data_IF_990974915356
#
_entry.id   IF_990974915356
#
_cell.length_a   1.000
_cell.length_b   1.000
_cell.length_c   1.000
_cell.angle_alpha   90.00
_cell.angle_beta   90.00
_cell.angle_gamma   90.00
#
_symmetry.space_group_name_H-M   'P 1'
#
loop_
_entity.id
_entity.type
_entity.pdbx_description
1 polymer ?
#
# COMPACT_ATOMS: atom_id res chain seq x y z
N UNK A 1 32.26 27.65 -18.08
CA UNK A 1 32.31 26.71 -19.05
C UNK A 1 30.32 26.19 -18.58
N UNK A 2 29.85 26.76 -19.17
CA UNK A 2 28.31 26.05 -19.27
C UNK A 2 28.80 24.69 -19.10
N UNK A 3 27.78 23.73 -18.46
CA UNK A 3 27.44 22.51 -18.51
C UNK A 3 25.67 22.33 -18.93
N UNK A 4 26.11 21.89 -20.12
CA UNK A 4 24.62 21.85 -20.86
C UNK A 4 24.15 20.47 -19.95
N UNK A 5 22.61 20.51 -20.05
CA UNK A 5 21.80 19.55 -19.40
C UNK A 5 21.14 18.68 -20.29
N UNK A 6 21.57 17.45 -20.46
CA UNK A 6 21.27 16.31 -20.99
C UNK A 6 18.93 16.27 -21.11
N UNK A 7 18.53 16.41 -22.28
CA UNK A 7 17.23 16.94 -22.53
C UNK A 7 16.72 15.38 -22.57
N UNK A 8 15.80 14.82 -21.38
CA UNK A 8 15.09 13.59 -21.39
C UNK A 8 14.02 13.49 -22.54
N UNK A 9 13.85 12.60 -23.67
CA UNK A 9 12.56 12.37 -24.27
C UNK A 9 11.74 11.63 -23.71
N UNK A 10 10.43 12.65 -23.94
CA UNK A 10 9.21 12.19 -23.42
C UNK A 10 8.60 11.15 -23.76
N UNK A 11 8.44 10.05 -22.83
CA UNK A 11 7.74 8.63 -23.49
C UNK A 11 6.35 8.36 -22.79
N UNK A 12 5.56 7.87 -23.48
CA UNK A 12 4.26 7.58 -23.60
C UNK A 12 3.81 7.90 -21.56
N UNK A 13 2.44 8.60 -21.30
CA UNK A 13 1.82 8.99 -20.07
C UNK A 13 0.99 7.84 -19.58
N UNK A 14 1.59 6.55 -19.00
CA UNK A 14 0.82 5.45 -18.80
C UNK A 14 1.76 4.39 -17.84
N UNK A 15 1.39 4.40 -16.55
CA UNK A 15 1.97 3.20 -15.55
C UNK A 15 2.23 1.72 -16.36
N UNK A 16 3.95 1.54 -16.47
CA UNK A 16 3.84 0.47 -17.48
C UNK A 16 3.37 -1.03 -16.75
N UNK A 17 2.75 -1.07 -15.94
CA UNK A 17 2.05 -2.37 -14.81
C UNK A 17 0.72 -2.32 -15.35
N UNK A 18 0.04 -1.47 -15.80
CA UNK A 18 -1.31 -1.35 -16.58
C UNK A 18 -1.04 -2.63 -18.02
N UNK A 19 -1.13 -3.78 -17.51
CA UNK A 19 -1.28 -4.72 -18.27
C UNK A 19 -3.08 -4.57 -18.94
N UNK A 20 -3.52 -4.51 -20.42
CA UNK A 20 -4.58 -4.18 -20.66
C UNK A 20 -5.98 -5.13 -20.51
N UNK A 21 -7.17 -5.14 -20.99
CA UNK A 21 -8.24 -5.76 -20.85
C UNK A 21 -7.59 -7.20 -21.28
N UNK A 22 -7.82 -8.20 -20.44
CA UNK A 22 -7.73 -9.58 -20.59
C UNK A 22 -9.20 -9.79 -21.92
N UNK A 23 -9.48 -9.46 -23.05
CA UNK A 23 -10.64 -10.59 -23.82
C UNK A 23 -10.09 -11.96 -24.09
N UNK A 24 -11.00 -12.63 -23.60
CA UNK A 24 -10.91 -14.10 -23.24
C UNK A 24 -11.88 -13.96 -24.43
N UNK A 25 -11.36 -14.34 -25.75
CA UNK A 25 -11.76 -15.08 -26.92
C UNK A 25 -10.24 -15.90 -27.71
N UNK A 26 -10.42 -17.37 -27.34
CA UNK A 26 -9.35 -17.35 -28.11
C UNK A 26 -9.47 -19.21 -27.87
N UNK A 27 -9.76 -19.58 -29.42
CA UNK A 27 -10.44 -21.32 -29.58
C UNK A 27 -9.21 -22.60 -29.22
N UNK A 28 -9.78 -23.42 -28.90
CA UNK A 28 -8.80 -24.46 -28.43
C UNK A 28 -8.44 -25.45 -30.39
N UNK A 29 -6.88 -25.21 -29.82
CA UNK A 29 -5.91 -26.06 -30.93
C UNK A 29 -5.22 -26.51 -29.78
N UNK A 30 -4.87 -27.70 -30.30
CA UNK A 30 -3.88 -28.39 -29.72
C UNK A 30 -2.50 -28.79 -29.93
N UNK A 31 -1.20 -27.84 -29.65
CA UNK A 31 -0.02 -28.24 -29.78
C UNK A 31 0.51 -29.54 -29.06
N UNK A 32 1.39 -29.78 -29.84
CA UNK A 32 2.41 -30.89 -29.46
C UNK A 32 2.71 -31.04 -27.85
N UNK A 33 3.52 -31.89 -27.47
CA UNK A 33 4.22 -32.32 -26.40
C UNK A 33 5.50 -31.52 -26.08
N UNK A 34 6.28 -30.92 -26.62
CA UNK A 34 7.57 -30.61 -26.53
C UNK A 34 7.63 -29.04 -26.42
N UNK A 35 8.81 -28.24 -25.20
CA UNK A 35 8.64 -27.02 -25.01
C UNK A 35 7.45 -26.50 -24.39
N UNK A 36 7.35 -27.33 -22.93
CA UNK A 36 7.08 -26.18 -22.01
C UNK A 36 8.06 -26.03 -21.06
N UNK A 37 9.21 -25.03 -21.52
CA UNK A 37 9.86 -23.96 -20.51
C UNK A 37 8.76 -22.95 -19.81
N UNK A 38 9.20 -23.61 -18.41
CA UNK A 38 8.21 -23.31 -17.07
C UNK A 38 8.72 -22.14 -16.76
N UNK A 39 8.29 -20.86 -17.71
CA UNK A 39 8.48 -19.49 -17.13
C UNK A 39 8.73 -19.36 -15.86
N UNK A 40 9.27 -19.11 -15.37
CA UNK A 40 9.81 -18.96 -13.97
C UNK A 40 8.82 -17.93 -13.25
N UNK A 41 7.88 -17.65 -12.42
CA UNK A 41 7.27 -16.60 -11.58
C UNK A 41 7.86 -15.59 -11.77
N UNK A 42 7.51 -14.72 -12.35
CA UNK A 42 8.39 -13.67 -12.32
C UNK A 42 8.43 -12.38 -11.04
N UNK A 43 8.72 -12.94 -9.87
CA UNK A 43 9.06 -12.04 -8.58
C UNK A 43 9.53 -11.10 -8.69
N UNK A 44 9.09 -10.17 -8.33
CA UNK A 44 9.87 -8.62 -8.27
C UNK A 44 10.03 -8.47 -7.14
N UNK A 45 11.54 -7.68 -7.06
CA UNK A 45 12.44 -7.92 -5.99
C UNK A 45 11.83 -6.58 -5.07
N UNK A 46 11.86 -6.49 -4.18
CA UNK A 46 11.32 -5.88 -3.38
C UNK A 46 12.52 -4.53 -3.00
N UNK A 47 13.43 -4.39 -3.18
CA UNK A 47 14.31 -3.01 -3.48
C UNK A 47 15.01 -2.97 -4.66
N UNK A 48 13.76 -3.45 -5.96
CA UNK A 48 14.19 -2.63 -7.35
C UNK A 48 13.79 -1.18 -7.04
N UNK A 49 14.62 -0.04 -7.91
CA UNK A 49 14.49 1.62 -7.57
C UNK A 49 13.57 1.90 -7.89
N UNK A 50 12.77 2.58 -7.28
CA UNK A 50 11.26 3.70 -7.59
C UNK A 50 11.41 4.51 -9.20
N UNK A 51 10.69 4.35 -9.89
CA UNK A 51 10.78 4.64 -10.96
C UNK A 51 9.39 5.82 -10.95
N UNK A 52 8.90 6.12 -9.56
CA UNK A 52 8.52 7.62 -9.31
C UNK A 52 8.95 8.87 -10.27
N UNK A 53 8.35 9.81 -10.90
CA UNK A 53 8.79 10.75 -11.22
C UNK A 53 8.24 11.91 -10.28
N UNK A 54 8.15 11.31 -9.42
CA UNK A 54 7.42 12.91 -8.67
C UNK A 54 8.78 13.69 -8.13
N UNK A 55 8.28 15.33 -7.91
CA UNK A 55 9.44 16.21 -8.02
C UNK A 55 8.95 17.39 -7.10
N UNK A 56 9.82 18.16 -5.94
CA UNK A 56 9.52 19.24 -5.31
C UNK A 56 8.90 20.32 -6.24
N UNK A 57 7.55 20.89 -6.45
CA UNK A 57 7.32 21.95 -6.98
C UNK A 57 6.36 21.77 -8.18
N UNK A 58 6.24 20.21 -8.94
CA UNK A 58 5.45 19.83 -9.84
C UNK A 58 3.95 20.32 -9.25
N UNK A 59 3.00 20.58 -10.03
CA UNK A 59 1.65 20.83 -9.80
C UNK A 59 1.12 19.14 -9.46
N UNK A 60 0.56 19.22 -8.31
CA UNK A 60 -0.81 17.67 -7.88
C UNK A 60 -1.37 17.58 -9.15
N UNK A 61 -1.93 17.89 -10.33
CA UNK A 61 -2.58 18.07 -11.57
C UNK A 61 -1.91 17.07 -12.80
N UNK A 62 -0.20 16.80 -12.50
CA UNK A 62 0.30 15.70 -12.84
C UNK A 62 0.60 14.59 -12.20
N UNK A 63 -0.08 14.64 -11.28
CA UNK A 63 0.00 13.40 -10.65
C UNK A 63 -0.54 11.78 -11.10
N UNK A 64 0.22 11.00 -11.70
CA UNK A 64 -0.98 10.07 -12.66
C UNK A 64 -1.23 8.87 -11.20
N UNK A 65 -1.65 9.41 -10.02
CA UNK A 65 -1.75 8.00 -8.97
C UNK A 65 -3.74 8.88 -8.38
N UNK A 66 -4.15 8.00 -7.92
CA UNK A 66 -5.21 8.31 -7.49
C UNK A 66 -5.21 8.51 -5.78
N UNK A 67 -5.64 9.65 -5.74
CA UNK A 67 -5.66 11.10 -4.11
C UNK A 67 -6.88 10.31 -3.41
N UNK A 68 -6.63 10.54 -2.19
CA UNK A 68 -7.56 10.46 -0.85
C UNK A 68 -7.65 11.26 -0.47
N UNK A 69 -9.05 12.17 -0.20
CA UNK A 69 -8.34 13.32 0.81
C UNK A 69 -9.00 12.41 2.36
N UNK A 70 -8.65 13.01 3.16
CA UNK A 70 -8.43 12.70 4.70
C UNK A 70 -9.76 12.78 5.40
N UNK A 71 -10.33 11.65 5.66
CA UNK A 71 -11.84 11.59 6.35
C UNK A 71 -11.94 11.32 7.92
N UNK A 72 -12.92 12.24 8.22
CA UNK A 72 -13.26 12.57 9.97
C UNK A 72 -14.29 11.60 10.31
N UNK A 73 -13.27 11.33 11.36
CA UNK A 73 -14.58 10.37 12.08
C UNK A 73 -16.26 10.90 11.87
N UNK A 74 -16.93 9.76 11.52
CA UNK A 74 -18.45 9.93 11.65
C UNK A 74 -19.01 9.80 13.07
N UNK A 75 -20.36 10.63 13.79
CA UNK A 75 -21.30 9.89 14.80
C UNK A 75 -21.21 8.76 15.09
N UNK A 76 -21.58 7.45 13.81
CA UNK A 76 -21.73 6.14 14.32
C UNK A 76 -20.95 5.94 12.55
N UNK A 77 -19.76 5.11 13.44
CA UNK A 77 -19.19 4.12 12.57
C UNK A 77 -19.79 2.79 11.73
N UNK A 78 -20.13 2.68 10.35
CA UNK A 78 -20.75 1.91 9.89
C UNK A 78 -19.73 0.63 9.98
N UNK A 79 -18.78 0.45 10.50
CA UNK A 79 -17.41 -1.14 10.43
C UNK A 79 -16.03 0.12 11.29
N UNK A 80 -15.51 -0.62 11.62
CA UNK A 80 -14.11 -0.22 12.52
C UNK A 80 -13.24 0.18 11.90
N UNK A 81 -13.23 -0.58 10.18
CA UNK A 81 -12.31 0.41 9.53
C UNK A 81 -12.08 1.74 9.23
N UNK A 82 -13.38 2.47 9.30
CA UNK A 82 -13.42 3.48 9.85
C UNK A 82 -13.12 4.66 10.93
N UNK A 83 -12.81 3.84 11.75
CA UNK A 83 -11.27 4.15 12.87
C UNK A 83 -10.06 3.88 12.55
N UNK A 84 -9.86 3.93 11.43
CA UNK A 84 -8.30 3.60 10.57
C UNK A 84 -8.01 5.22 10.42
N UNK A 85 -7.37 5.93 10.97
CA UNK A 85 -6.70 7.83 10.42
C UNK A 85 -7.42 8.58 11.65
N UNK A 86 -7.48 9.56 10.99
CA UNK A 86 -7.98 11.01 12.08
C UNK A 86 -7.30 10.68 13.68
N UNK A 87 -6.07 10.25 13.51
CA UNK A 87 -5.06 10.04 15.12
C UNK A 87 -5.39 11.26 15.51
N UNK A 88 -4.91 11.19 16.96
CA UNK A 88 -4.91 12.47 17.83
C UNK A 88 -3.00 13.13 17.48
N UNK A 89 -2.94 14.54 17.59
CA UNK A 89 -1.76 14.89 18.30
C UNK A 89 -1.72 15.35 19.32
N UNK A 90 -0.33 14.73 20.09
CA UNK A 90 -0.59 15.11 21.49
C UNK A 90 0.61 15.84 21.90
N UNK A 91 0.74 16.69 22.54
CA UNK A 91 2.08 17.58 23.31
C UNK A 91 2.42 16.61 24.37
N UNK A 92 3.87 16.56 23.68
CA UNK A 92 5.10 16.14 24.81
C UNK A 92 5.79 17.05 26.20
N UNK A 93 4.72 16.84 27.41
CA UNK A 93 5.45 17.81 28.22
C UNK A 93 6.87 18.00 28.67
N UNK A 94 7.51 16.98 28.94
CA UNK A 94 8.38 16.19 30.05
C UNK A 94 9.51 15.72 29.39
N UNK A 95 9.39 15.01 27.74
CA UNK A 95 10.48 14.55 27.36
C UNK A 95 11.79 15.65 27.42
N UNK A 96 10.79 16.44 26.29
CA UNK A 96 11.27 17.65 25.40
C UNK A 96 12.26 18.93 26.41
N UNK A 97 11.63 19.24 27.44
CA UNK A 97 11.81 19.82 28.77
C UNK A 97 13.34 19.42 28.99
N UNK A 98 13.08 18.12 29.96
CA UNK A 98 14.49 17.54 30.24
C UNK A 98 15.66 17.66 29.29
N UNK A 99 15.13 17.46 28.12
CA UNK A 99 16.36 17.49 26.93
C UNK A 99 17.01 18.68 26.39
N UNK A 100 15.56 19.66 27.17
CA UNK A 100 16.08 21.52 26.77
C UNK A 100 15.99 21.62 25.43
N UNK A 101 14.93 21.09 24.80
CA UNK A 101 14.06 21.10 23.42
C UNK A 101 13.23 22.88 24.13
N UNK A 102 13.76 23.87 23.03
CA UNK A 102 12.98 24.95 23.29
C UNK A 102 11.47 25.35 21.88
N UNK A 103 12.12 23.68 21.45
CA UNK A 103 10.53 23.99 20.58
C UNK A 103 9.25 23.11 20.60
N UNK A 104 8.05 23.25 20.28
CA UNK A 104 7.18 22.79 20.81
C UNK A 104 6.97 21.21 20.07
N UNK A 105 6.82 20.22 20.92
CA UNK A 105 7.61 18.92 20.59
C UNK A 105 6.10 18.33 20.27
N UNK A 106 5.74 17.10 19.35
CA UNK A 106 4.36 16.54 19.21
C UNK A 106 4.42 15.06 19.15
N UNK A 107 3.42 14.36 19.46
CA UNK A 107 3.52 12.93 18.71
C UNK A 107 2.11 12.82 17.82
N UNK A 108 2.66 12.05 16.78
CA UNK A 108 1.47 11.97 15.61
C UNK A 108 1.04 10.49 16.38
N UNK A 109 0.01 10.04 16.95
CA UNK A 109 0.02 8.66 18.07
C UNK A 109 -1.00 7.67 17.33
N UNK A 110 -0.40 7.00 15.76
CA UNK A 110 -0.61 6.33 15.16
C UNK A 110 -0.92 4.92 15.93
N UNK A 111 -0.66 4.93 17.04
CA UNK A 111 -1.35 3.36 17.86
C UNK A 111 -2.94 3.32 18.36
N UNK A 112 -3.12 4.08 17.93
CA UNK A 112 -5.05 4.60 18.17
C UNK A 112 -5.70 4.49 16.73
N UNK A 113 -4.86 3.63 15.59
CA UNK A 113 -6.04 2.73 14.77
C UNK A 113 -6.16 1.87 15.12
N UNK A 114 -7.51 1.34 14.31
CA UNK A 114 -8.08 -0.09 15.24
C UNK A 114 -7.63 -1.11 15.17
N UNK A 115 -6.42 -1.39 14.64
CA UNK A 115 -5.28 -2.57 14.90
C UNK A 115 -4.38 -1.96 15.68
N UNK A 116 -4.26 -1.33 16.04
CA UNK A 116 -3.59 -0.43 16.80
C UNK A 116 -1.71 -0.08 16.35
N UNK A 117 -1.74 0.28 15.60
CA UNK A 117 -0.50 0.56 14.17
C UNK A 117 -0.66 1.49 13.16
N UNK A 118 0.39 2.06 12.80
CA UNK A 118 0.27 2.95 11.70
C UNK A 118 0.46 2.29 10.34
N UNK A 119 0.26 0.96 10.25
CA UNK A 119 0.02 -0.05 8.83
C UNK A 119 -1.28 -0.21 8.71
N UNK A 120 -2.41 0.01 9.76
CA UNK A 120 -3.78 -0.10 9.45
C UNK A 120 -4.18 0.78 8.14
N UNK A 121 -3.64 2.20 8.14
CA UNK A 121 -3.50 3.01 7.13
C UNK A 121 -3.28 2.39 5.71
N UNK A 122 -2.19 1.80 5.69
CA UNK A 122 -1.85 1.30 4.08
C UNK A 122 -2.38 -0.25 4.29
N UNK A 123 -2.82 -0.46 4.76
CA UNK A 123 -3.39 -2.39 4.82
C UNK A 123 -4.93 -1.60 3.91
N UNK A 124 -5.65 -0.95 4.68
CA UNK A 124 -6.68 -0.34 3.99
C UNK A 124 -6.47 0.08 2.83
N UNK A 125 -5.81 1.13 2.49
CA UNK A 125 -5.66 1.86 1.46
C UNK A 125 -5.33 0.88 0.12
N UNK A 126 -4.10 -0.37 0.38
CA UNK A 126 -3.91 -1.11 -0.59
C UNK A 126 -5.20 -2.08 -1.07
N UNK A 127 -6.12 -2.30 -0.33
CA UNK A 127 -6.92 -3.05 -0.70
C UNK A 127 -8.67 -2.40 -1.19
N UNK A 128 -8.77 -0.96 -0.95
CA UNK A 128 -10.01 -0.09 -1.07
C UNK A 128 -8.94 0.09 -3.10
N UNK A 129 -7.76 0.27 -2.99
CA UNK A 129 -6.80 0.93 -4.55
C UNK A 129 -7.33 -0.39 -5.11
N UNK A 130 -7.27 -1.88 -4.67
CA UNK A 130 -6.68 -2.77 -5.41
C UNK A 130 -8.14 -3.04 -5.68
N UNK A 131 -9.69 -2.92 -5.08
CA UNK A 131 -11.21 -3.25 -5.12
C UNK A 131 -11.11 -2.71 -6.37
N UNK A 132 -10.96 -1.08 -6.01
CA UNK A 132 -11.34 -0.17 -6.90
C UNK A 132 -11.09 -0.44 -8.09
N UNK A 133 -9.20 -0.43 -8.83
CA UNK A 133 -9.07 -1.12 -9.82
C UNK A 133 -9.27 -2.19 -10.37
N UNK A 134 -10.76 -3.21 -9.62
CA UNK A 134 -11.01 -4.56 -10.20
C UNK A 134 -10.03 -5.26 -9.82
N UNK A 135 -8.86 -5.16 -9.55
CA UNK A 135 -8.07 -6.48 -9.25
C UNK A 135 -8.74 -7.58 -7.63
N UNK A 136 -8.85 -6.81 -6.74
CA UNK A 136 -9.26 -7.96 -5.70
C UNK A 136 -11.00 -7.66 -5.60
N UNK A 137 -11.33 -9.18 -5.95
CA UNK A 137 -13.09 -8.86 -6.38
C UNK A 137 -13.25 -9.71 -4.77
N UNK A 138 -14.67 -9.94 -4.42
CA UNK A 138 -15.02 -9.99 -3.36
C UNK A 138 -15.02 -11.99 -2.91
N UNK A 139 -14.32 -12.09 -1.86
CA UNK A 139 -14.15 -13.12 -1.59
C UNK A 139 -12.71 -13.53 -2.17
N UNK A 140 -12.24 -12.98 -2.79
CA UNK A 140 -10.29 -13.20 -2.70
C UNK A 140 -9.82 -13.63 -1.66
N UNK A 141 -8.24 -14.23 -1.97
CA UNK A 141 -7.16 -14.51 -0.91
C UNK A 141 -6.06 -13.13 -1.33
N UNK A 142 -6.51 -12.59 -0.06
CA UNK A 142 -4.71 -11.68 0.33
C UNK A 142 -3.78 -12.49 0.98
N UNK A 143 -2.37 -12.52 0.31
CA UNK A 143 -1.31 -13.07 0.92
C UNK A 143 -0.13 -12.22 1.27
N UNK A 144 0.32 -12.06 2.04
CA UNK A 144 1.31 -10.57 2.17
C UNK A 144 2.58 -11.37 3.11
N UNK A 145 3.64 -11.21 2.46
CA UNK A 145 5.18 -11.80 3.47
C UNK A 145 5.37 -10.67 4.28
N UNK A 146 4.91 -11.04 5.65
CA UNK A 146 5.34 -9.68 7.01
C UNK A 146 5.03 -10.84 7.86
N UNK A 147 6.28 -10.34 8.83
CA UNK A 147 6.40 -10.61 10.03
C UNK A 147 5.60 -9.18 11.32
N UNK A 148 5.11 -8.49 10.42
CA UNK A 148 4.43 -7.66 11.78
C UNK A 148 3.15 -6.69 10.96
N UNK A 149 2.91 -5.72 11.50
CA UNK A 149 1.87 -4.77 11.56
C UNK A 149 1.04 -5.04 10.29
N UNK A 150 1.82 -4.88 9.31
CA UNK A 150 1.16 -5.04 8.21
C UNK A 150 0.17 -6.21 7.87
N UNK A 151 0.20 -7.17 8.34
CA UNK A 151 -0.15 -8.59 8.52
C UNK A 151 -1.30 -8.39 9.42
N UNK A 152 -1.27 -7.65 10.59
CA UNK A 152 -2.26 -7.55 11.59
C UNK A 152 -3.12 -6.66 11.05
N UNK A 153 -2.81 -5.80 10.21
CA UNK A 153 -4.20 -4.45 9.48
C UNK A 153 -4.60 -4.94 8.55
N UNK A 154 -3.98 -6.13 7.69
CA UNK A 154 -4.50 -6.51 6.08
C UNK A 154 -5.54 -7.68 6.83
N UNK A 155 -5.28 -8.30 7.90
CA UNK A 155 -5.95 -9.30 8.44
C UNK A 155 -7.54 -8.83 9.36
N UNK A 156 -7.44 -7.22 9.90
CA UNK A 156 -8.43 -7.13 10.36
C UNK A 156 -9.23 -6.49 9.23
N UNK A 157 -8.62 -5.62 7.79
CA UNK A 157 -9.96 -5.51 6.90
C UNK A 157 -10.01 -6.89 6.08
N UNK A 158 -9.29 -7.74 6.25
CA UNK A 158 -9.94 -9.07 5.52
C UNK A 158 -11.04 -9.67 6.40
N UNK A 159 -10.96 -9.04 7.76
CA UNK A 159 -12.24 -9.74 8.29
C UNK A 159 -13.64 -9.11 8.18
N UNK A 160 -13.23 -7.87 7.73
CA UNK A 160 -14.20 -6.91 7.94
C UNK A 160 -14.94 -7.30 6.41
N UNK A 161 -14.58 -7.22 5.36
CA UNK A 161 -14.50 -7.16 4.49
C UNK A 161 -15.09 -8.51 3.27
N UNK A 162 -14.09 -9.59 4.32
CA UNK A 162 -15.18 -11.25 3.74
C UNK A 162 -13.70 -11.48 3.19
N UNK A 163 -12.10 -10.86 2.66
CA UNK A 163 -11.66 -11.84 1.85
C UNK A 163 -10.91 -12.86 2.79
N UNK A 164 -10.43 -13.66 2.18
CA UNK A 164 -9.32 -15.00 3.09
C UNK A 164 -8.03 -13.80 3.11
N UNK A 165 -7.33 -14.38 4.31
CA UNK A 165 -5.75 -13.56 4.91
C UNK A 165 -4.77 -14.72 5.06
N UNK A 166 -3.60 -14.77 4.15
CA UNK A 166 -2.53 -15.56 4.82
C UNK A 166 -1.68 -14.74 5.06
N UNK A 167 -1.09 -14.63 6.25
CA UNK A 167 0.45 -14.23 6.34
C UNK A 167 1.23 -15.37 6.46
N UNK A 168 2.11 -15.26 5.16
CA UNK A 168 3.75 -15.60 5.49
C UNK A 168 4.73 -14.63 6.06
N UNK A 169 5.17 -15.61 7.16
CA UNK A 169 6.52 -15.32 7.97
C UNK A 169 7.26 -16.76 8.85
N UNK A 170 8.24 -15.65 8.89
CA UNK A 170 9.84 -17.03 9.40
C UNK A 170 8.92 -17.68 10.56
N UNK A 171 9.88 -18.22 10.81
CA UNK A 171 9.26 -19.66 12.45
C UNK A 171 9.06 -18.50 13.74
N UNK A 172 10.26 -17.90 13.78
CA UNK A 172 10.49 -17.70 15.37
C UNK A 172 9.97 -16.00 15.52
N UNK A 173 8.86 -15.88 15.39
CA UNK A 173 8.01 -14.61 15.64
C UNK A 173 7.63 -14.55 17.25
N UNK A 174 7.10 -13.49 18.11
CA UNK A 174 6.71 -12.78 18.78
C UNK A 174 5.28 -13.37 19.21
N UNK A 175 4.57 -14.21 20.04
CA UNK A 175 3.70 -14.91 20.24
C UNK A 175 2.09 -14.04 20.40
N UNK A 176 2.34 -12.35 20.53
CA UNK A 176 1.73 -11.57 20.53
C UNK A 176 1.15 -10.82 19.00
N UNK A 177 1.61 -11.42 18.33
CA UNK A 177 1.47 -10.99 16.82
C UNK A 177 1.03 -12.17 16.21
#
# INVERSE_FOLDING_TARGET
>A
MPSETPQAEVGPTGCPHRSGPHSAKGSLEKGSPEDKEAKEPLWIRPDAPSRCTWQLGRPASESPHHHTAPAKSPKILPDILKKIGDTPMVRINKIGKKFGLKCELLAKCEFFNAGGSVKDRISLRMIEDAERDGTLKPGDTIIEPTSGNTGIGLALAAAVRGYRCIIVMPEKMSSEK
#
